data_IF_128154675467
#
_entry.id   IF_128154675467
#
_cell.length_a   1.000
_cell.length_b   1.000
_cell.length_c   1.000
_cell.angle_alpha   90.00
_cell.angle_beta   90.00
_cell.angle_gamma   90.00
#
_symmetry.space_group_name_H-M   'P 1'
#
loop_
_entity.id
_entity.type
_entity.pdbx_description
1 polymer ?
#
# COMPACT_ATOMS: atom_id res chain seq x y z
N UNK A 1 -19.15 -14.01 1.89
CA UNK A 1 -18.95 -13.09 1.29
C UNK A 1 -20.30 -13.98 0.23
N UNK A 2 -21.08 -12.67 -0.39
CA UNK A 2 -22.40 -13.18 -1.56
C UNK A 2 -21.66 -13.58 -2.73
N UNK A 3 -21.99 -14.39 -3.30
CA UNK A 3 -21.98 -14.86 -4.93
C UNK A 3 -21.75 -13.61 -5.61
N UNK A 4 -22.17 -12.45 -5.64
CA UNK A 4 -22.24 -10.71 -6.62
C UNK A 4 -21.32 -10.37 -5.90
N UNK A 5 -21.24 -10.71 -4.82
CA UNK A 5 -19.85 -9.69 -4.77
C UNK A 5 -18.37 -10.49 -5.32
N UNK A 6 -18.39 -11.29 -5.38
CA UNK A 6 -17.14 -12.23 -5.45
C UNK A 6 -16.78 -12.60 -7.08
N UNK A 7 -18.50 -12.43 -7.63
CA UNK A 7 -18.51 -12.45 -8.97
C UNK A 7 -17.82 -10.73 -9.12
N UNK A 8 -17.85 -9.94 -9.00
CA UNK A 8 -17.60 -7.72 -9.13
C UNK A 8 -15.89 -8.01 -8.57
N UNK A 9 -15.32 -9.13 -7.61
CA UNK A 9 -14.04 -8.98 -7.68
C UNK A 9 -13.11 -9.27 -8.69
N UNK A 10 -14.02 -10.80 -8.64
CA UNK A 10 -13.34 -11.55 -10.21
C UNK A 10 -13.16 -10.30 -11.30
N UNK A 11 -14.45 -9.46 -11.55
CA UNK A 11 -14.46 -9.02 -12.86
C UNK A 11 -13.14 -7.75 -12.79
N UNK A 12 -12.84 -7.16 -11.77
CA UNK A 12 -11.92 -6.66 -11.43
C UNK A 12 -10.88 -7.05 -11.67
N UNK A 13 -10.47 -7.98 -11.19
CA UNK A 13 -8.95 -8.46 -11.26
C UNK A 13 -8.65 -8.46 -12.69
N UNK A 14 -9.49 -9.25 -13.43
CA UNK A 14 -9.10 -9.52 -14.53
C UNK A 14 -9.36 -8.27 -15.74
N UNK A 15 -9.79 -7.61 -15.01
CA UNK A 15 -9.60 -6.07 -15.53
C UNK A 15 -8.25 -5.54 -15.33
N UNK A 16 -7.66 -5.52 -13.91
CA UNK A 16 -6.59 -4.91 -13.78
C UNK A 16 -5.16 -5.64 -14.06
N UNK A 17 -5.34 -6.89 -14.42
CA UNK A 17 -4.83 -8.19 -15.62
C UNK A 17 -4.77 -8.63 -16.71
N UNK A 18 -5.09 -7.37 -17.19
CA UNK A 18 -5.29 -7.81 -18.78
C UNK A 18 -4.80 -8.61 -19.80
N UNK A 19 -3.77 -8.68 -19.44
CA UNK A 19 -2.68 -9.66 -20.09
C UNK A 19 -2.60 -10.74 -19.88
N UNK A 20 -2.89 -11.72 -18.90
CA UNK A 20 -2.66 -12.80 -18.04
C UNK A 20 -4.13 -13.62 -18.91
N UNK A 21 -4.86 -12.48 -19.48
CA UNK A 21 -6.58 -13.42 -20.22
C UNK A 21 -5.96 -13.75 -21.54
N UNK A 22 -4.90 -12.89 -22.11
CA UNK A 22 -4.83 -12.86 -23.58
C UNK A 22 -3.91 -14.10 -24.10
N UNK A 23 -4.37 -15.08 -24.66
CA UNK A 23 -4.21 -16.40 -25.35
C UNK A 23 -2.75 -15.86 -25.94
N UNK A 24 -2.75 -15.21 -27.34
CA UNK A 24 -1.39 -15.02 -27.78
C UNK A 24 -0.26 -14.96 -26.98
N UNK A 25 0.28 -14.26 -25.23
CA UNK A 25 0.68 -13.71 -24.82
C UNK A 25 1.00 -15.23 -23.72
N UNK A 26 -0.17 -16.09 -23.27
CA UNK A 26 -0.41 -17.24 -22.74
C UNK A 26 0.29 -18.34 -23.79
N UNK A 27 0.31 -18.25 -24.89
CA UNK A 27 0.91 -19.20 -26.04
C UNK A 27 2.36 -18.98 -25.69
N UNK A 28 2.66 -17.59 -25.56
CA UNK A 28 4.35 -16.92 -25.99
C UNK A 28 5.14 -17.88 -24.89
N UNK A 29 4.09 -17.57 -23.68
CA UNK A 29 4.91 -18.00 -22.59
C UNK A 29 4.85 -19.53 -22.19
N UNK A 30 3.97 -20.33 -22.62
CA UNK A 30 3.88 -21.36 -22.58
C UNK A 30 4.81 -22.36 -23.84
N UNK A 31 5.58 -21.82 -24.69
CA UNK A 31 6.60 -22.26 -25.29
C UNK A 31 8.24 -21.26 -24.47
N UNK A 32 7.94 -21.34 -23.22
CA UNK A 32 8.77 -21.21 -22.00
C UNK A 32 10.37 -20.07 -22.90
N UNK A 33 10.09 -18.93 -23.39
CA UNK A 33 10.60 -17.81 -24.01
C UNK A 33 12.39 -17.66 -23.50
N UNK A 34 13.52 -17.66 -24.04
CA UNK A 34 14.32 -17.02 -23.21
C UNK A 34 14.60 -15.44 -23.01
N UNK A 35 15.26 -15.12 -22.12
CA UNK A 35 15.22 -13.66 -21.78
C UNK A 35 15.06 -12.75 -22.75
N UNK A 36 16.32 -13.01 -23.46
CA UNK A 36 16.03 -12.10 -24.69
C UNK A 36 14.60 -12.05 -26.02
N UNK A 37 14.30 -12.82 -25.93
CA UNK A 37 12.67 -13.15 -26.69
C UNK A 37 11.66 -12.06 -25.82
N UNK A 38 11.87 -12.75 -24.50
CA UNK A 38 10.90 -11.76 -23.79
C UNK A 38 11.20 -10.30 -23.79
N UNK A 39 12.34 -9.96 -23.88
CA UNK A 39 12.68 -8.49 -24.02
C UNK A 39 12.31 -7.95 -25.30
N UNK A 40 12.60 -9.27 -26.36
CA UNK A 40 12.23 -8.71 -27.65
C UNK A 40 10.48 -8.22 -27.79
N UNK A 41 10.05 -9.30 -27.99
CA UNK A 41 8.80 -9.05 -27.46
C UNK A 41 7.72 -7.77 -27.02
N UNK A 42 8.61 -7.80 -25.80
CA UNK A 42 8.14 -6.83 -24.67
C UNK A 42 8.41 -5.57 -24.99
N UNK A 43 9.25 -5.22 -26.15
CA UNK A 43 9.69 -3.96 -26.50
C UNK A 43 8.56 -3.96 -28.21
N UNK A 44 8.71 -4.72 -28.93
CA UNK A 44 7.54 -4.79 -29.72
C UNK A 44 6.29 -4.37 -29.85
N UNK A 45 5.47 -4.85 -28.34
CA UNK A 45 4.70 -4.69 -28.11
C UNK A 45 3.63 -3.63 -27.33
N UNK A 46 4.94 -3.37 -26.63
CA UNK A 46 4.93 -2.00 -25.57
C UNK A 46 3.75 -1.45 -25.71
N UNK A 47 3.94 -0.46 -26.49
CA UNK A 47 2.52 0.79 -26.59
C UNK A 47 1.31 -0.62 -26.53
N UNK A 48 1.15 -1.41 -26.98
CA UNK A 48 -0.41 -2.03 -27.11
C UNK A 48 -0.05 -2.54 -25.94
N UNK A 49 0.45 -3.11 -25.59
CA UNK A 49 0.52 -3.72 -23.91
C UNK A 49 0.16 -2.74 -22.96
N UNK A 50 0.86 -1.29 -23.06
CA UNK A 50 0.16 -0.82 -22.18
C UNK A 50 -1.10 0.09 -22.44
N UNK A 51 -1.88 0.59 -23.81
CA UNK A 51 -3.27 0.56 -23.87
C UNK A 51 -4.03 -0.37 -23.49
N UNK A 52 -3.96 -1.96 -23.56
CA UNK A 52 -4.24 -2.66 -22.81
C UNK A 52 -4.32 -2.94 -21.45
N UNK A 53 -3.63 -2.37 -20.59
CA UNK A 53 -3.41 -2.50 -18.84
C UNK A 53 -4.19 -1.26 -19.07
N UNK A 54 -4.03 0.17 -19.61
CA UNK A 54 -5.09 1.36 -19.00
C UNK A 54 -6.17 1.20 -19.44
N UNK A 55 -6.80 0.25 -20.30
CA UNK A 55 -8.41 0.10 -20.83
C UNK A 55 -8.61 -1.00 -19.61
N UNK A 56 -7.97 -1.47 -19.23
CA UNK A 56 -8.23 -2.70 -18.28
C UNK A 56 -8.53 -1.86 -17.41
N UNK A 57 -7.37 -0.88 -16.70
CA UNK A 57 -7.33 0.19 -15.30
C UNK A 57 -8.64 0.88 -15.74
N UNK A 58 -9.05 1.60 -16.58
CA UNK A 58 -10.33 2.39 -16.69
C UNK A 58 -11.12 1.75 -16.20
N UNK A 59 -11.79 0.41 -16.79
CA UNK A 59 -12.65 -1.05 -16.36
C UNK A 59 -12.68 -0.97 -15.03
N UNK A 60 -12.19 -1.31 -14.23
CA UNK A 60 -11.61 -1.38 -13.19
C UNK A 60 -11.99 -0.27 -11.53
N UNK A 61 -11.51 0.86 -12.56
CA UNK A 61 -11.74 2.17 -12.06
C UNK A 61 -13.15 1.83 -11.92
N UNK A 62 -14.48 1.75 -12.89
CA UNK A 62 -15.58 2.35 -12.70
C UNK A 62 -15.58 1.27 -12.23
N UNK A 63 -15.70 -0.39 -12.05
CA UNK A 63 -16.55 -1.48 -11.88
C UNK A 63 -16.20 -1.14 -9.98
N UNK A 64 -15.08 -0.78 -9.25
CA UNK A 64 -14.69 0.05 -8.13
C UNK A 64 -15.49 1.13 -7.48
N UNK A 65 -15.85 1.78 -8.64
CA UNK A 65 -16.54 3.06 -7.72
C UNK A 65 -18.13 2.83 -8.08
N UNK A 66 -18.47 2.04 -8.72
CA UNK A 66 -19.81 1.53 -8.40
C UNK A 66 -20.12 0.93 -7.80
N UNK A 67 -19.08 -0.19 -7.28
CA UNK A 67 -19.34 -1.17 -6.07
C UNK A 67 -19.21 -0.07 -4.66
N UNK A 68 -18.04 0.67 -4.60
CA UNK A 68 -17.95 1.82 -3.32
C UNK A 68 -19.65 2.31 -2.93
N UNK A 69 -20.23 2.63 -4.12
CA UNK A 69 -21.64 4.01 -4.34
C UNK A 69 -22.58 2.91 -3.95
N UNK A 70 -22.14 1.56 -4.33
CA UNK A 70 -23.52 0.62 -3.25
C UNK A 70 -23.47 0.31 -1.86
N UNK A 71 -22.10 0.14 -1.48
CA UNK A 71 -21.85 -0.28 -0.41
C UNK A 71 -21.94 0.68 0.76
N UNK A 72 -21.28 1.89 0.48
CA UNK A 72 -20.96 2.95 1.73
C UNK A 72 -22.33 3.79 2.15
N UNK A 73 -23.53 3.52 0.99
CA UNK A 73 -24.91 3.78 1.60
C UNK A 73 -25.25 2.70 2.72
N UNK A 74 -24.93 1.36 2.44
CA UNK A 74 -25.80 0.19 2.68
C UNK A 74 -25.05 0.75 5.01
N UNK A 75 -23.28 0.77 4.58
CA UNK A 75 -22.69 0.55 5.74
C UNK A 75 -23.21 1.90 6.61
N UNK A 76 -23.49 3.05 6.15
CA UNK A 76 -24.56 4.23 6.80
C UNK A 76 -25.49 3.65 7.48
N UNK A 77 -26.03 3.29 6.70
CA UNK A 77 -27.83 2.69 7.18
C UNK A 77 -27.43 1.67 8.37
N UNK A 78 -26.67 0.99 7.72
CA UNK A 78 -26.64 0.03 8.98
C UNK A 78 -26.11 0.06 10.19
N UNK A 79 -25.18 0.91 10.21
CA UNK A 79 -24.94 1.76 11.67
C UNK A 79 -25.74 2.36 12.14
N UNK A 80 -26.97 3.27 11.59
CA UNK A 80 -28.07 3.53 12.11
C UNK A 80 -28.88 2.88 12.60
N UNK A 81 -29.00 1.63 12.21
CA UNK A 81 -29.85 0.49 12.52
C UNK A 81 -29.52 0.08 14.06
N UNK A 82 -28.06 -0.17 13.67
CA UNK A 82 -27.36 -0.23 15.60
C UNK A 82 -27.32 0.76 16.24
N UNK A 83 -27.41 2.15 16.14
CA UNK A 83 -27.78 2.84 17.00
C UNK A 83 -29.09 3.04 17.87
N UNK A 84 -30.08 2.29 16.53
CA UNK A 84 -31.97 2.26 17.04
C UNK A 84 -31.44 0.77 17.57
N UNK A 85 -30.97 -0.33 17.94
CA UNK A 85 -30.93 -1.23 18.50
C UNK A 85 -30.50 -1.75 19.42
N UNK A 86 -29.35 -0.24 19.92
CA UNK A 86 -28.78 -0.39 21.04
C UNK A 86 -29.82 0.79 22.02
N UNK A 87 -30.45 1.50 21.69
CA UNK A 87 -31.60 2.90 21.80
C UNK A 87 -32.61 1.86 23.06
N UNK A 88 -33.52 0.71 21.51
CA UNK A 88 -33.99 -0.41 22.01
C UNK A 88 -33.57 -1.30 23.04
N UNK A 89 -32.34 -1.85 23.61
CA UNK A 89 -31.71 -2.48 23.80
C UNK A 89 -32.27 -3.70 23.20
N UNK A 90 -32.45 -4.00 21.75
CA UNK A 90 -32.64 -5.29 20.87
C UNK A 90 -31.96 -6.20 21.07
N UNK A 91 -31.89 -7.29 20.65
CA UNK A 91 -31.11 -8.46 20.42
C UNK A 91 -30.74 -8.76 18.82
N UNK A 92 -31.18 -7.70 17.86
CA UNK A 92 -30.28 -7.23 16.93
C UNK A 92 -29.10 -6.44 16.63
N UNK A 93 -28.72 -6.03 17.91
CA UNK A 93 -27.57 -5.88 17.87
C UNK A 93 -26.26 -6.70 17.19
N UNK A 94 -26.11 -7.74 17.64
CA UNK A 94 -25.11 -8.44 17.29
C UNK A 94 -25.41 -8.86 15.84
N UNK A 95 -26.62 -8.77 15.51
CA UNK A 95 -26.71 -8.65 13.72
C UNK A 95 -25.88 -7.74 12.83
N UNK A 96 -26.41 -6.58 13.41
CA UNK A 96 -26.04 -5.06 12.98
C UNK A 96 -24.55 -4.82 12.83
N UNK A 97 -23.73 -5.37 14.27
CA UNK A 97 -22.47 -5.50 13.94
C UNK A 97 -21.64 -6.24 13.04
N UNK A 98 -22.72 -7.68 12.82
CA UNK A 98 -21.90 -8.53 11.70
C UNK A 98 -21.77 -8.03 10.54
N UNK A 99 -22.86 -7.63 10.15
CA UNK A 99 -23.25 -7.15 8.79
C UNK A 99 -22.47 -5.54 8.70
N UNK A 100 -22.17 -4.51 9.72
CA UNK A 100 -21.04 -3.48 9.22
C UNK A 100 -20.06 -4.14 8.60
N UNK A 101 -19.08 -5.06 9.98
CA UNK A 101 -17.83 -5.55 9.37
C UNK A 101 -18.21 -6.30 8.50
N UNK A 102 -18.92 -6.40 7.69
CA UNK A 102 -19.20 -7.90 6.16
C UNK A 102 -19.35 -6.45 5.28
N UNK A 103 -19.85 -5.06 5.36
CA UNK A 103 -20.11 -4.23 4.67
C UNK A 103 -18.31 -3.70 4.78
N UNK A 104 -17.78 -3.49 5.60
CA UNK A 104 -16.34 -2.80 5.84
C UNK A 104 -15.71 -3.59 5.19
N UNK A 105 -15.89 -4.67 5.53
CA UNK A 105 -14.21 -5.45 4.53
C UNK A 105 -14.61 -5.09 3.09
N UNK A 106 -15.97 -5.98 2.61
CA UNK A 106 -15.90 -5.24 0.88
C UNK A 106 -15.65 -3.96 0.64
N UNK A 107 -15.53 -2.95 1.52
CA UNK A 107 -15.01 -1.51 0.94
C UNK A 107 -13.75 -1.70 0.86
N UNK A 108 -12.75 -2.40 2.17
CA UNK A 108 -11.11 -2.49 2.27
C UNK A 108 -10.98 -3.47 0.94
N UNK A 109 -11.59 -4.55 0.52
CA UNK A 109 -11.39 -5.08 -0.42
C UNK A 109 -11.30 -4.40 -1.87
N UNK A 110 -12.67 -3.61 -2.38
CA UNK A 110 -12.64 -2.73 -3.40
C UNK A 110 -11.52 -1.82 -3.22
N UNK A 111 -11.56 -0.96 -2.37
CA UNK A 111 -10.38 -0.06 -2.26
C UNK A 111 -9.22 -0.88 -2.40
N UNK A 112 -8.90 -2.02 -2.06
CA UNK A 112 -7.08 -2.62 -2.45
C UNK A 112 -7.26 -3.22 -3.32
N UNK A 113 -8.42 -3.26 -4.79
CA UNK A 113 -8.14 -2.99 -5.73
C UNK A 113 -7.82 -2.06 -6.61
N UNK A 114 -8.06 -0.88 -6.17
CA UNK A 114 -7.25 0.35 -6.66
C UNK A 114 -5.79 0.72 -6.05
N UNK A 115 -5.78 0.03 -4.80
CA UNK A 115 -4.57 0.15 -4.47
C UNK A 115 -3.39 -0.54 -5.40
N UNK A 116 -4.08 -1.82 -5.86
CA UNK A 116 -3.41 -2.99 -6.94
C UNK A 116 -2.69 -1.81 -8.16
N UNK A 117 -3.67 -1.26 -8.68
CA UNK A 117 -4.04 -0.19 -9.55
C UNK A 117 -2.38 0.64 -9.36
N UNK A 118 -3.25 1.43 -8.27
CA UNK A 118 -1.87 2.50 -7.99
C UNK A 118 -0.51 1.54 -7.76
N UNK A 119 -0.66 0.38 -7.10
CA UNK A 119 1.41 -0.74 -7.16
C UNK A 119 1.42 -0.50 -8.17
N UNK A 120 1.08 -0.64 -9.73
CA UNK A 120 1.28 -0.74 -10.65
C UNK A 120 1.97 0.44 -11.23
N UNK A 121 1.19 1.71 -10.98
CA UNK A 121 1.46 3.06 -11.53
C UNK A 121 2.60 3.37 -11.03
N UNK A 122 3.41 2.85 -9.91
CA UNK A 122 4.59 3.36 -9.37
C UNK A 122 5.50 1.91 -9.69
N UNK A 123 5.76 1.20 -10.39
CA UNK A 123 6.14 0.18 -10.68
C UNK A 123 6.39 -0.90 -9.56
N UNK A 124 5.74 -0.41 -8.65
CA UNK A 124 6.02 -1.60 -7.25
C UNK A 124 7.02 -0.65 -6.52
N UNK A 125 7.50 0.02 -6.83
CA UNK A 125 8.48 1.14 -5.69
C UNK A 125 8.06 1.21 -4.18
N UNK A 126 8.11 0.50 -3.26
CA UNK A 126 7.81 0.80 -2.14
C UNK A 126 7.83 2.15 -1.37
N UNK A 127 9.17 2.89 -1.97
CA UNK A 127 9.55 3.86 -1.69
C UNK A 127 8.40 5.00 -1.63
N UNK A 128 7.95 5.19 -3.50
CA UNK A 128 7.07 5.94 -3.66
C UNK A 128 6.12 6.01 -2.84
N UNK A 129 5.35 4.49 -2.45
CA UNK A 129 4.01 4.23 -2.15
C UNK A 129 4.33 5.43 -0.73
N UNK A 130 5.13 5.53 0.13
CA UNK A 130 5.48 5.46 1.09
C UNK A 130 5.12 7.02 1.13
N UNK A 131 5.28 8.32 0.05
CA UNK A 131 5.25 9.45 -0.22
C UNK A 131 3.73 9.76 -0.30
N UNK A 132 2.94 8.82 -0.76
CA UNK A 132 1.30 9.35 -0.63
C UNK A 132 0.59 9.21 0.49
N UNK A 133 1.58 8.70 1.27
CA UNK A 133 0.63 8.33 2.75
C UNK A 133 0.74 9.80 4.34
N UNK A 134 -0.31 10.24 4.36
CA UNK A 134 0.25 11.25 5.48
C UNK A 134 -0.62 11.19 6.78
N UNK A 135 -0.23 9.76 7.21
CA UNK A 135 -1.05 9.12 8.25
C UNK A 135 -2.34 10.29 8.95
N UNK A 136 -3.35 10.41 8.49
CA UNK A 136 -4.83 10.91 8.33
C UNK A 136 -5.72 9.79 8.70
N UNK A 137 -6.16 9.65 9.89
CA UNK A 137 -7.04 9.01 10.09
C UNK A 137 -8.61 8.99 9.26
N UNK A 138 -8.71 7.28 8.57
CA UNK A 138 -10.47 7.31 8.10
C UNK A 138 -10.10 8.10 6.56
N UNK A 139 -10.82 7.18 5.47
CA UNK A 139 -11.27 7.59 4.17
C UNK A 139 -12.09 7.97 4.58
N UNK A 140 -12.59 9.01 3.78
CA UNK A 140 -14.05 10.22 3.63
C UNK A 140 -14.88 9.05 2.87
N UNK A 141 -16.07 8.83 2.68
CA UNK A 141 -17.47 8.10 1.90
C UNK A 141 -17.30 9.09 0.66
N UNK A 142 -17.16 8.18 -0.52
CA UNK A 142 -17.27 8.95 -1.60
C UNK A 142 -18.32 10.05 -2.00
N UNK A 143 -19.85 9.68 -0.86
CA UNK A 143 -20.34 11.01 -1.13
C UNK A 143 -20.14 12.21 -0.35
N UNK A 144 -19.35 11.99 0.52
CA UNK A 144 -18.60 13.08 0.99
C UNK A 144 -17.62 13.83 0.49
N UNK A 145 -17.47 13.63 -0.68
CA UNK A 145 -15.96 14.09 -1.41
C UNK A 145 -16.75 14.70 -2.51
N UNK A 146 -15.88 15.28 -3.62
CA UNK A 146 -16.12 16.02 -5.14
C UNK A 146 -15.78 15.18 -5.68
N UNK A 147 -15.84 13.27 -5.91
CA UNK A 147 -15.99 12.57 -6.55
C UNK A 147 -16.54 12.39 -8.42
N UNK A 148 -17.43 13.22 -8.23
CA UNK A 148 -18.31 13.27 -9.33
C UNK A 148 -17.47 14.08 -10.20
N UNK A 149 -16.91 15.41 -10.06
CA UNK A 149 -16.13 16.11 -10.44
C UNK A 149 -14.46 15.42 -10.79
N UNK A 150 -13.99 14.79 -10.35
CA UNK A 150 -12.68 14.57 -10.02
C UNK A 150 -12.70 13.12 -11.43
N UNK A 151 -13.95 12.71 -11.05
CA UNK A 151 -14.42 11.69 -12.08
C UNK A 151 -14.43 12.23 -13.55
N UNK A 152 -14.35 13.12 -13.43
CA UNK A 152 -15.22 13.76 -15.13
C UNK A 152 -13.97 14.37 -15.61
N UNK A 153 -13.22 14.92 -14.63
CA UNK A 153 -12.26 15.06 -15.21
C UNK A 153 -10.64 13.78 -15.44
N UNK A 154 -10.93 12.50 -14.54
CA UNK A 154 -10.10 11.48 -14.84
C UNK A 154 -10.74 11.13 -16.38
N UNK A 155 -12.19 11.15 -16.31
CA UNK A 155 -12.57 10.38 -17.77
C UNK A 155 -12.05 11.32 -18.87
N UNK A 156 -11.99 12.53 -18.63
CA UNK A 156 -11.57 13.41 -20.18
C UNK A 156 -10.03 13.37 -20.05
N UNK A 157 -9.21 12.97 -19.40
CA UNK A 157 -7.85 12.55 -19.37
C UNK A 157 -7.38 11.01 -19.90
N UNK A 158 -8.22 10.19 -19.33
CA UNK A 158 -8.74 9.35 -19.95
C UNK A 158 -9.24 8.89 -21.37
N UNK A 159 -9.50 9.51 -22.04
CA UNK A 159 -10.14 9.54 -23.47
C UNK A 159 -8.46 8.85 -24.62
N UNK A 160 -7.45 9.56 -23.77
CA UNK A 160 -6.38 9.37 -24.84
C UNK A 160 -5.92 8.00 -24.27
N UNK A 161 -5.88 6.76 -24.89
CA UNK A 161 -5.46 5.44 -24.45
C UNK A 161 -4.44 5.27 -24.28
N UNK A 162 -3.42 6.47 -24.32
CA UNK A 162 -2.21 6.33 -23.74
C UNK A 162 -1.67 6.62 -22.22
N UNK A 163 -2.99 7.24 -21.98
CA UNK A 163 -3.22 8.24 -20.26
C UNK A 163 -3.71 7.41 -19.57
N UNK A 164 -3.65 7.27 -18.92
CA UNK A 164 -4.76 6.63 -17.24
C UNK A 164 -4.12 7.42 -16.27
N UNK A 165 -5.10 8.00 -15.48
CA UNK A 165 -5.52 8.68 -13.88
C UNK A 165 -6.41 7.86 -13.01
N UNK A 166 -5.72 7.48 -11.83
CA UNK A 166 -6.60 6.91 -10.80
C UNK A 166 -6.93 7.81 -9.78
N UNK A 167 -8.60 7.68 -9.61
CA UNK A 167 -8.85 8.88 -8.58
C UNK A 167 -8.42 8.07 -7.13
N UNK A 168 -7.96 9.37 -6.07
CA UNK A 168 -7.11 8.59 -5.03
C UNK A 168 -8.09 8.35 -3.83
N UNK A 169 -9.39 8.89 -3.79
CA UNK A 169 -10.44 8.54 -2.96
C UNK A 169 -10.78 7.63 -2.81
N UNK A 170 -10.45 6.99 -3.96
CA UNK A 170 -11.11 5.09 -4.11
C UNK A 170 -10.03 3.79 -3.14
N UNK A 171 -9.01 4.67 -2.98
CA UNK A 171 -7.50 3.71 -2.36
C UNK A 171 -7.79 3.37 -1.07
N UNK A 172 -6.85 2.72 -0.17
CA UNK A 172 -7.10 2.34 1.44
C UNK A 172 -5.93 3.84 2.29
N UNK A 173 -4.79 4.39 0.99
CA UNK A 173 -3.82 4.75 2.06
C UNK A 173 -2.98 6.04 0.63
N UNK A 174 -3.94 5.81 -1.02
CA UNK A 174 -2.96 7.13 -0.70
C UNK A 174 -3.71 8.76 -0.82
N UNK A 175 -3.76 9.29 0.11
CA UNK A 175 -3.80 10.57 0.32
C UNK A 175 -3.50 11.74 0.08
N UNK A 176 -2.71 12.41 -1.14
CA UNK A 176 -2.28 13.13 -1.99
C UNK A 176 -2.70 13.60 -3.22
N UNK A 177 -3.52 14.53 -3.46
CA UNK A 177 -4.15 14.96 -5.02
C UNK A 177 -5.19 14.07 -5.08
N UNK A 178 -5.78 14.42 -5.95
CA UNK A 178 -7.25 14.13 -5.92
C UNK A 178 -6.70 12.44 -7.37
N UNK A 179 -6.38 13.13 -8.38
CA UNK A 179 -6.21 11.87 -9.08
C UNK A 179 -4.49 11.73 -9.44
N UNK A 180 -4.14 10.55 -9.60
CA UNK A 180 -2.43 10.11 -9.78
C UNK A 180 -2.66 9.20 -11.11
N UNK A 181 -1.82 9.13 -11.98
CA UNK A 181 -1.84 8.32 -13.07
C UNK A 181 0.00 8.63 -13.84
N UNK A 182 -0.08 8.42 -15.02
CA UNK A 182 0.67 8.82 -16.15
C UNK A 182 -0.20 9.67 -17.29
N UNK A 183 0.57 10.69 -18.04
CA UNK A 183 -0.45 11.49 -18.96
C UNK A 183 1.34 11.98 -19.64
N UNK A 184 0.97 11.26 -21.01
CA UNK A 184 2.02 11.88 -22.01
C UNK A 184 3.37 10.87 -21.35
N UNK A 185 3.05 9.93 -20.80
CA UNK A 185 4.26 9.53 -20.34
C UNK A 185 4.57 9.41 -19.44
N UNK A 186 4.59 10.43 -18.49
CA UNK A 186 5.10 11.56 -17.66
C UNK A 186 3.64 11.19 -16.21
N UNK A 187 4.76 10.69 -14.93
CA UNK A 187 3.90 10.30 -13.87
C UNK A 187 3.32 11.57 -13.32
N UNK A 188 2.13 11.93 -13.00
CA UNK A 188 1.60 12.82 -12.91
C UNK A 188 0.30 12.81 -11.35
N UNK A 189 0.44 14.35 -10.88
CA UNK A 189 -0.69 14.36 -9.63
C UNK A 189 -1.09 15.12 -9.86
N UNK A 190 -2.49 15.50 -9.65
CA UNK A 190 -3.43 16.40 -10.04
C UNK A 190 -4.48 16.39 -8.47
N UNK A 191 -4.51 17.66 -8.85
CA UNK A 191 -5.62 18.63 -7.85
C UNK A 191 -6.80 19.00 -8.71
N UNK A 192 -8.29 18.78 -8.34
CA UNK A 192 -9.03 18.76 -9.42
C UNK A 192 -9.44 20.08 -8.00
N UNK A 193 -9.80 21.26 -8.79
CA UNK A 193 -10.63 22.67 -8.27
C UNK A 193 -12.14 22.72 -8.21
N UNK A 194 -13.11 22.87 -7.62
CA UNK A 194 -14.26 23.30 -8.56
C UNK A 194 -14.41 24.62 -7.65
N UNK A 195 -15.42 25.11 -8.92
CA UNK A 195 -16.20 26.18 -8.98
C UNK A 195 -15.61 27.42 -9.17
N UNK A 196 -15.69 28.41 -10.04
CA UNK A 196 -15.52 29.34 -10.81
C UNK A 196 -14.24 30.32 -10.14
N UNK A 197 -14.02 30.72 -8.29
CA UNK A 197 -13.34 30.96 -7.60
C UNK A 197 -12.13 30.42 -6.90
N UNK A 198 -12.14 29.28 -7.02
CA UNK A 198 -11.35 28.26 -6.77
C UNK A 198 -10.19 28.24 -8.20
N UNK A 199 -11.10 28.46 -9.74
CA UNK A 199 -10.37 28.54 -11.05
C UNK A 199 -9.72 29.67 -11.13
N UNK A 200 -10.10 30.67 -10.99
CA UNK A 200 -9.76 32.54 -10.78
C UNK A 200 -8.37 32.20 -9.93
N UNK A 201 -8.26 31.87 -8.55
CA UNK A 201 -7.94 32.02 -7.70
C UNK A 201 -6.08 31.31 -8.25
N UNK A 202 -6.08 29.59 -8.92
CA UNK A 202 -5.20 29.12 -9.32
C UNK A 202 -4.53 29.87 -10.30
N UNK A 203 -5.33 30.56 -11.43
CA UNK A 203 -5.01 30.91 -12.57
C UNK A 203 -4.13 32.88 -11.82
N UNK A 204 -4.11 33.19 -11.04
CA UNK A 204 -4.07 33.86 -10.78
C UNK A 204 -2.51 33.91 -9.59
N UNK A 205 -1.93 32.47 -8.70
CA UNK A 205 -1.14 31.78 -8.69
C UNK A 205 -0.22 31.47 -9.68
N UNK A 206 -0.29 30.51 -10.88
CA UNK A 206 0.16 30.43 -11.85
C UNK A 206 0.63 31.80 -12.82
N UNK A 207 -0.24 33.08 -12.74
CA UNK A 207 0.47 34.35 -13.29
C UNK A 207 1.80 35.09 -12.33
N UNK A 208 1.68 34.86 -10.76
CA UNK A 208 2.50 35.38 -9.73
C UNK A 208 3.46 34.05 -9.61
N UNK A 209 3.58 33.18 -10.41
CA UNK A 209 4.40 32.01 -10.26
C UNK A 209 5.79 32.83 -11.74
N UNK A 210 5.31 33.86 -12.13
CA UNK A 210 5.82 33.95 -13.85
C UNK A 210 6.99 35.74 -13.12
N UNK A 211 6.77 36.19 -12.16
CA UNK A 211 7.19 37.57 -11.85
C UNK A 211 6.97 37.84 -10.17
N UNK A 212 7.96 38.26 -9.56
CA UNK A 212 7.92 39.14 -8.26
C UNK A 212 6.41 40.07 -8.23
N UNK A 213 6.48 40.42 -9.51
CA UNK A 213 5.40 42.06 -9.52
C UNK A 213 4.16 41.30 -9.77
N UNK A 214 3.69 40.33 -9.83
CA UNK A 214 3.05 39.37 -9.65
C UNK A 214 2.64 38.49 -8.60
N UNK A 215 3.05 38.23 -7.86
CA UNK A 215 3.06 38.10 -6.41
C UNK A 215 2.54 39.53 -5.39
N UNK A 216 3.57 40.45 -6.07
CA UNK A 216 2.39 41.41 -5.30
C UNK A 216 1.11 42.00 -5.37
N UNK A 217 0.62 41.62 -7.30
CA UNK A 217 -1.03 41.90 -7.52
C UNK A 217 -1.64 40.61 -6.96
N UNK A 218 -1.25 39.65 -6.33
CA UNK A 218 -1.73 38.81 -6.35
C UNK A 218 -2.42 39.02 -4.51
N UNK A 219 -1.47 39.43 -3.97
CA UNK A 219 -1.46 39.75 -2.73
C UNK A 219 -2.39 40.88 -2.59
N UNK A 220 -2.29 41.97 -3.09
CA UNK A 220 -3.19 42.98 -3.31
C UNK A 220 -4.55 42.65 -3.49
N UNK A 221 -4.71 41.73 -4.61
CA UNK A 221 -6.08 41.49 -5.14
C UNK A 221 -7.03 40.57 -3.77
N UNK A 222 -6.26 39.87 -2.94
CA UNK A 222 -6.82 38.91 -1.83
C UNK A 222 -6.78 39.43 -0.30
N UNK A 223 -5.88 40.60 0.03
CA UNK A 223 -5.69 41.05 1.16
C UNK A 223 -6.80 41.21 1.65
N UNK A 224 -8.02 41.59 1.21
CA UNK A 224 -9.51 42.21 1.74
C UNK A 224 -9.99 41.14 2.27
N UNK A 225 -10.10 39.73 1.42
CA UNK A 225 -11.05 38.81 1.39
C UNK A 225 -9.87 37.59 2.33
N UNK A 226 -10.36 37.25 3.44
CA UNK A 226 -9.12 36.35 4.40
C UNK A 226 -9.92 35.15 4.41
N UNK A 227 -10.38 34.66 3.63
CA UNK A 227 -11.17 33.31 3.11
C UNK A 227 -10.55 33.21 1.91
N UNK A 228 -10.25 33.89 1.01
CA UNK A 228 -9.82 33.74 -0.22
C UNK A 228 -7.88 33.09 -0.09
N UNK A 229 -7.29 34.03 0.58
CA UNK A 229 -6.09 33.72 1.58
C UNK A 229 -5.80 32.63 2.40
N UNK A 230 -6.71 32.18 2.86
CA UNK A 230 -6.99 30.64 3.53
C UNK A 230 -6.63 29.78 2.51
N UNK A 231 -7.35 29.86 1.33
CA UNK A 231 -7.65 29.15 -0.03
C UNK A 231 -6.04 29.08 -0.42
N UNK A 232 -6.03 30.49 -0.72
CA UNK A 232 -4.68 30.54 -1.09
C UNK A 232 -3.31 29.44 -0.51
N UNK A 233 -3.54 29.54 0.24
CA UNK A 233 -2.08 29.08 1.34
C UNK A 233 -2.53 27.74 1.00
N UNK A 234 -3.50 27.39 1.14
CA UNK A 234 -3.89 26.02 1.18
C UNK A 234 -3.76 24.93 -0.20
N UNK A 235 -3.73 26.03 -1.18
CA UNK A 235 -3.42 25.82 -2.25
C UNK A 235 -1.75 25.53 -2.44
N UNK A 236 -1.26 26.87 -2.23
CA UNK A 236 0.60 26.52 -2.09
C UNK A 236 0.62 25.96 -1.36
N UNK A 237 0.82 25.30 -0.38
CA UNK A 237 0.59 24.42 0.28
C UNK A 237 0.60 23.15 -0.14
N UNK A 238 -0.44 22.40 -0.69
CA UNK A 238 -0.78 21.07 -1.56
C UNK A 238 -0.04 20.97 -3.10
N UNK A 239 0.05 22.04 -3.40
CA UNK A 239 1.21 21.78 -4.65
C UNK A 239 2.80 21.79 -4.53
N UNK A 240 2.89 22.75 -3.34
CA UNK A 240 4.30 22.31 -2.86
C UNK A 240 4.60 21.21 -2.37
N UNK A 241 4.15 20.81 -1.71
CA UNK A 241 3.95 19.03 -0.96
C UNK A 241 4.01 18.12 -2.49
N UNK A 242 2.89 18.13 -3.42
CA UNK A 242 2.63 17.52 -4.34
C UNK A 242 3.85 17.51 -5.54
N UNK A 243 4.83 19.11 -5.42
CA UNK A 243 6.05 19.13 -6.13
C UNK A 243 7.55 18.36 -5.66
N UNK A 244 7.22 18.67 -4.41
CA UNK A 244 8.36 18.08 -3.47
C UNK A 244 8.10 16.67 -3.47
N UNK A 245 7.37 15.63 -3.33
CA UNK A 245 7.02 14.36 -3.53
C UNK A 245 7.42 13.62 -4.82
N UNK A 246 7.11 14.43 -5.91
CA UNK A 246 7.18 14.60 -7.45
C UNK A 246 8.42 14.52 -7.91
N UNK A 247 9.32 15.37 -7.04
CA UNK A 247 10.87 15.65 -7.02
C UNK A 247 11.89 14.32 -6.26
N UNK A 248 11.52 13.98 -5.28
CA UNK A 248 11.88 13.01 -4.60
C UNK A 248 11.64 11.59 -5.64
N UNK A 249 10.47 11.54 -5.82
CA UNK A 249 10.61 9.92 -6.87
C UNK A 249 11.15 10.23 -8.09
N UNK A 250 11.51 10.86 -9.05
CA UNK A 250 12.28 11.40 -9.71
C UNK A 250 13.75 11.16 -9.78
N UNK A 251 14.39 11.76 -8.42
CA UNK A 251 15.84 12.10 -8.13
C UNK A 251 16.26 11.48 -6.96
N UNK A 252 15.31 10.67 -6.14
CA UNK A 252 15.77 9.77 -5.28
C UNK A 252 16.04 10.39 -4.06
N UNK A 253 16.03 11.92 -4.08
CA UNK A 253 16.66 12.97 -3.01
C UNK A 253 15.37 14.37 -2.89
N UNK A 254 15.49 14.57 -1.75
CA UNK A 254 15.18 15.59 -1.50
C UNK A 254 14.23 16.01 -0.11
N UNK A 255 13.66 16.92 0.48
CA UNK A 255 13.37 17.17 1.10
C UNK A 255 11.83 16.70 1.61
N UNK A 256 11.48 15.89 3.17
CA UNK A 256 10.19 15.48 3.40
C UNK A 256 9.73 16.22 4.06
N UNK A 257 8.56 16.61 3.66
CA UNK A 257 7.40 17.54 4.19
C UNK A 257 6.62 17.32 5.57
N UNK A 258 6.82 15.75 5.17
CA UNK A 258 6.00 14.58 6.55
C UNK A 258 6.96 14.74 7.56
N UNK A 259 8.23 14.19 7.41
CA UNK A 259 8.84 14.08 8.72
C UNK A 259 9.99 15.14 8.58
N UNK A 260 9.98 16.31 7.73
CA UNK A 260 10.60 17.67 8.14
C UNK A 260 12.22 16.94 7.85
N UNK A 261 12.58 16.18 7.15
CA UNK A 261 13.73 15.17 7.10
C UNK A 261 13.98 15.24 5.51
N UNK A 262 15.51 15.62 5.03
CA UNK A 262 16.36 15.44 3.77
C UNK A 262 16.22 13.89 3.92
N UNK A 263 16.00 13.13 2.76
CA UNK A 263 15.23 11.87 2.46
C UNK A 263 16.62 11.59 0.99
N UNK A 264 17.10 10.83 1.30
CA UNK A 264 17.99 9.87 0.08
C UNK A 264 17.32 8.39 -0.01
N UNK A 265 17.10 8.23 -1.25
CA UNK A 265 16.46 6.91 -1.15
C UNK A 265 17.77 6.04 -2.16
N UNK A 266 18.03 5.06 -1.03
CA UNK A 266 19.33 4.13 -1.26
C UNK A 266 18.77 2.91 -2.33
N UNK A 267 19.60 2.52 -3.22
CA UNK A 267 19.38 1.67 -4.36
C UNK A 267 20.13 0.49 -3.73
N UNK A 268 19.66 -0.76 -3.63
CA UNK A 268 20.91 -1.90 -3.18
C UNK A 268 21.14 -1.94 -4.14
N UNK A 269 22.93 -2.63 -4.14
CA UNK A 269 23.92 -2.71 -5.24
C UNK A 269 23.52 -4.34 -5.77
N UNK A 270 23.17 -4.65 -5.11
CA UNK A 270 22.77 -6.34 -5.34
C UNK A 270 21.17 -6.42 -5.50
N UNK A 271 20.26 -7.44 -5.90
CA UNK A 271 19.12 -7.75 -6.28
C UNK A 271 18.39 -7.94 -5.14
N UNK A 272 17.32 -7.38 -4.67
CA UNK A 272 16.52 -8.07 -3.52
C UNK A 272 16.36 -9.69 -4.09
N UNK A 273 16.52 -10.06 -2.64
CA UNK A 273 16.42 -11.75 -2.31
C UNK A 273 14.86 -11.39 -2.54
N UNK A 274 13.76 -12.29 -2.45
CA UNK A 274 12.23 -12.92 -2.49
C UNK A 274 12.56 -13.96 -1.69
N UNK A 275 11.30 -14.66 -1.51
CA UNK A 275 11.07 -15.90 -1.12
C UNK A 275 10.12 -16.52 -1.33
N UNK A 276 9.87 -15.85 -3.11
CA UNK A 276 8.91 -16.56 -3.68
C UNK A 276 8.64 -17.94 -4.15
N UNK A 277 9.79 -18.52 -3.87
CA UNK A 277 10.02 -20.34 -4.33
C UNK A 277 9.16 -20.59 -3.01
N UNK A 278 9.31 -20.41 -1.93
CA UNK A 278 9.12 -21.13 -0.73
C UNK A 278 7.70 -20.59 -0.92
N UNK A 279 7.16 -19.94 -1.34
CA UNK A 279 5.39 -19.41 -1.18
C UNK A 279 4.64 -20.77 -2.25
N UNK A 280 5.57 -20.74 -3.19
CA UNK A 280 4.55 -21.16 -4.03
C UNK A 280 4.87 -22.95 -4.04
N UNK A 281 5.86 -23.63 -3.11
CA UNK A 281 6.36 -25.07 -2.31
C UNK A 281 4.83 -24.98 -1.54
N UNK A 282 4.74 -23.60 -0.25
CA UNK A 282 3.71 -23.75 0.09
C UNK A 282 2.09 -23.88 -0.52
N UNK A 283 1.57 -23.20 -2.04
CA UNK A 283 0.80 -22.90 -2.55
C UNK A 283 0.53 -24.95 -2.68
N UNK A 284 1.64 -25.66 -3.26
CA UNK A 284 1.55 -26.75 -3.99
C UNK A 284 1.39 -28.15 -2.45
N UNK A 285 1.94 -27.58 -1.08
CA UNK A 285 1.69 -28.15 0.05
C UNK A 285 0.15 -28.58 0.34
N UNK A 286 -0.63 -26.66 0.28
CA UNK A 286 -1.86 -26.67 0.29
C UNK A 286 -2.75 -27.43 -0.50
N UNK A 287 -2.29 -27.37 -1.72
CA UNK A 287 -3.49 -28.24 -3.34
C UNK A 287 -2.68 -29.65 -2.94
N UNK A 288 -2.16 -30.40 -1.92
CA UNK A 288 -1.98 -31.30 -1.92
C UNK A 288 -2.46 -32.24 -0.48
N UNK A 289 -2.30 -31.30 0.54
CA UNK A 289 -3.15 -31.65 1.68
C UNK A 289 -4.75 -31.15 1.88
N UNK A 290 -5.21 -30.38 1.23
CA UNK A 290 -6.25 -29.74 0.87
C UNK A 290 -7.04 -29.17 2.08
N UNK A 291 -6.45 -28.57 3.12
CA UNK A 291 -6.60 -28.01 4.45
C UNK A 291 -5.31 -27.42 4.99
N UNK A 292 -4.57 -27.08 5.04
CA UNK A 292 -3.54 -26.12 5.49
C UNK A 292 -1.62 -26.69 5.19
N UNK A 293 -0.99 -25.82 5.18
CA UNK A 293 0.08 -25.73 4.52
C UNK A 293 1.28 -24.55 5.35
N UNK A 294 2.52 -25.14 5.82
CA UNK A 294 3.30 -24.51 6.69
C UNK A 294 5.01 -24.92 6.07
N UNK A 295 5.34 -23.81 6.34
CA UNK A 295 6.85 -23.42 5.87
C UNK A 295 7.26 -22.61 6.49
N UNK A 296 8.90 -22.47 6.90
CA UNK A 296 9.97 -22.01 7.81
C UNK A 296 10.92 -21.13 6.57
N UNK A 297 10.98 -20.13 6.80
CA UNK A 297 12.12 -18.87 5.66
C UNK A 297 13.21 -18.57 6.88
N UNK A 298 14.09 -18.92 6.42
CA UNK A 298 15.92 -18.26 7.52
C UNK A 298 15.55 -18.70 8.94
N UNK A 299 14.84 -19.78 8.77
CA UNK A 299 14.87 -20.35 10.60
C UNK A 299 13.68 -18.99 11.26
N UNK A 300 13.60 -18.36 11.00
CA UNK A 300 12.76 -16.92 11.82
C UNK A 300 11.48 -16.77 11.82
N UNK A 301 10.76 -17.00 9.82
CA UNK A 301 9.84 -16.56 9.19
C UNK A 301 8.61 -17.75 9.34
N UNK A 302 7.77 -17.55 9.75
CA UNK A 302 7.07 -19.00 9.89
C UNK A 302 5.82 -18.14 9.26
N UNK A 303 5.07 -19.51 8.14
CA UNK A 303 4.11 -19.29 7.18
C UNK A 303 3.23 -20.16 7.75
N UNK A 304 1.76 -19.54 7.18
CA UNK A 304 0.49 -21.01 7.60
C UNK A 304 -0.55 -20.62 6.35
N UNK A 305 -0.59 -21.63 5.82
CA UNK A 305 -1.62 -21.27 4.89
C UNK A 305 -3.21 -22.39 5.27
N UNK A 306 -4.30 -21.96 5.79
CA UNK A 306 -5.07 -22.23 6.75
C UNK A 306 -7.00 -22.01 5.59
N UNK A 307 -7.30 -23.23 5.17
CA UNK A 307 -8.48 -23.45 4.38
C UNK A 307 -9.86 -24.35 5.49
N UNK A 308 -10.56 -24.18 4.99
CA UNK A 308 -12.14 -24.28 5.62
C UNK A 308 -12.41 -24.26 7.10
N UNK A 309 -12.50 -25.38 8.05
CA UNK A 309 -12.40 -25.34 9.25
C UNK A 309 -11.06 -24.84 10.30
N UNK A 310 -10.13 -24.93 9.51
CA UNK A 310 -9.11 -24.84 9.57
C UNK A 310 -8.10 -23.59 9.90
N UNK A 311 -9.33 -22.62 9.30
CA UNK A 311 -9.00 -21.07 9.74
C UNK A 311 -9.26 -20.70 10.69
N UNK A 312 -10.07 -21.32 11.81
CA UNK A 312 -10.16 -20.96 13.15
C UNK A 312 -8.82 -21.41 14.12
N UNK A 313 -8.38 -22.40 13.88
CA UNK A 313 -6.68 -22.86 14.00
C UNK A 313 -6.19 -22.42 13.91
N UNK A 314 -5.87 -21.35 12.57
CA UNK A 314 -4.46 -20.78 12.11
C UNK A 314 -3.29 -20.16 13.13
N UNK A 315 -4.27 -19.27 13.93
CA UNK A 315 -3.34 -18.31 14.41
C UNK A 315 -2.90 -19.09 16.22
N UNK A 316 -3.83 -19.88 16.56
CA UNK A 316 -3.65 -20.49 17.75
C UNK A 316 -2.37 -21.38 17.52
N UNK A 317 -2.43 -22.32 16.03
CA UNK A 317 -1.55 -23.05 15.80
C UNK A 317 -0.02 -22.50 15.84
N UNK A 318 0.00 -21.07 15.45
CA UNK A 318 1.21 -20.65 15.46
C UNK A 318 1.70 -19.87 16.76
N UNK A 319 0.78 -19.99 18.02
CA UNK A 319 1.00 -19.86 19.12
C UNK A 319 1.43 -20.65 19.81
N UNK A 320 1.05 -22.15 19.71
CA UNK A 320 1.42 -23.24 20.27
C UNK A 320 2.96 -23.40 19.52
N UNK A 321 3.58 -23.59 18.64
CA UNK A 321 4.43 -23.64 17.51
C UNK A 321 5.49 -22.64 18.21
N UNK A 322 5.17 -21.25 18.56
CA UNK A 322 5.86 -20.22 19.32
C UNK A 322 6.35 -20.86 20.61
N UNK A 323 5.11 -21.32 21.58
CA UNK A 323 5.54 -21.72 22.57
C UNK A 323 6.43 -23.01 22.85
N UNK A 324 6.08 -23.89 22.31
CA UNK A 324 7.10 -25.33 21.87
C UNK A 324 8.28 -24.65 21.58
N UNK A 325 8.69 -23.84 20.69
CA UNK A 325 10.40 -23.43 20.32
C UNK A 325 10.80 -22.57 21.04
N UNK A 326 9.75 -22.22 22.42
CA UNK A 326 10.23 -20.94 23.13
C UNK A 326 10.55 -19.89 22.99
N UNK A 327 9.75 -19.22 21.80
CA UNK A 327 9.48 -18.39 21.03
C UNK A 327 9.06 -17.07 21.66
N UNK A 328 10.00 -16.27 22.29
CA UNK A 328 9.34 -15.22 23.72
C UNK A 328 9.21 -13.76 22.34
N UNK A 329 9.83 -13.30 21.59
CA UNK A 329 9.19 -12.05 21.00
C UNK A 329 9.06 -12.31 19.64
N UNK A 330 7.68 -12.21 19.25
CA UNK A 330 7.34 -12.08 17.92
C UNK A 330 6.20 -11.19 17.67
N UNK A 331 6.11 -11.25 16.36
CA UNK A 331 4.73 -10.90 15.77
C UNK A 331 4.02 -11.91 14.97
N UNK A 332 2.72 -11.52 14.97
CA UNK A 332 2.02 -12.43 14.20
C UNK A 332 0.69 -11.66 13.41
N UNK A 333 0.80 -12.02 12.26
CA UNK A 333 -0.16 -11.39 11.32
C UNK A 333 -1.17 -11.62 10.65
N UNK A 334 -2.11 -11.85 10.12
CA UNK A 334 -2.90 -12.00 9.28
C UNK A 334 -2.58 -11.28 7.90
N UNK A 335 -2.11 -12.31 6.77
CA UNK A 335 -1.65 -11.51 5.70
C UNK A 335 -2.70 -10.53 4.95
N UNK A 336 -4.19 -10.44 5.29
CA UNK A 336 -4.90 -9.73 5.11
C UNK A 336 -4.63 -8.25 5.70
N UNK A 337 -4.05 -8.11 6.86
CA UNK A 337 -3.66 -6.91 6.98
C UNK A 337 -2.81 -5.74 6.47
N UNK A 338 -2.36 -6.36 4.88
CA UNK A 338 -1.64 -5.05 4.64
C UNK A 338 -2.28 -4.48 3.83
N UNK A 339 -4.26 -4.73 3.29
CA UNK A 339 -5.10 -4.02 2.72
C UNK A 339 -5.33 -2.93 2.90
N UNK A 340 -4.93 -2.71 4.53
CA UNK A 340 -5.05 -1.43 5.30
C UNK A 340 -3.14 -0.86 5.53
N UNK A 341 -2.17 -0.94 4.89
CA UNK A 341 -1.22 -1.03 4.53
C UNK A 341 -0.92 -0.06 2.99
N UNK A 342 0.64 0.68 3.23
CA UNK A 342 1.10 0.97 1.98
C UNK A 342 1.79 -0.14 1.42
N UNK A 343 1.98 -0.89 2.05
CA UNK A 343 3.20 -2.18 1.21
C UNK A 343 2.70 -3.15 0.22
N UNK A 344 3.15 -3.99 -0.14
CA UNK A 344 2.53 -4.72 -1.46
C UNK A 344 1.25 -5.48 -1.72
N UNK A 345 0.53 -5.18 -2.26
CA UNK A 345 -0.65 -5.50 -2.24
C UNK A 345 -0.88 -7.72 -2.72
N UNK A 346 -1.50 -7.85 -2.11
CA UNK A 346 -2.08 -9.06 -1.94
C UNK A 346 -2.32 -9.94 -3.30
N UNK A 347 -2.60 -9.41 -4.75
CA UNK A 347 -2.45 -9.68 -5.78
C UNK A 347 -1.33 -9.62 -6.67
N UNK A 348 -0.18 -9.05 -5.84
CA UNK A 348 1.44 -9.53 -5.95
C UNK A 348 1.95 -10.99 -5.13
N UNK A 349 1.44 -11.33 -4.36
CA UNK A 349 1.78 -12.66 -4.07
C UNK A 349 1.93 -13.45 -5.00
N UNK A 350 3.15 -14.17 -5.33
CA UNK A 350 3.48 -15.51 -6.35
C UNK A 350 2.49 -16.41 -5.98
N UNK A 351 1.20 -16.81 -5.88
CA UNK A 351 0.46 -17.73 -6.07
C UNK A 351 -0.38 -17.58 -7.26
N UNK A 352 -1.53 -18.40 -7.37
CA UNK A 352 -1.97 -18.80 -8.62
C UNK A 352 -3.21 -17.87 -8.24
N UNK A 353 -4.02 -17.46 -9.27
CA UNK A 353 -4.99 -16.48 -9.38
C UNK A 353 -6.36 -17.09 -8.30
N UNK A 354 -6.66 -18.03 -8.15
CA UNK A 354 -7.38 -18.68 -7.14
C UNK A 354 -7.06 -18.60 -5.23
N UNK A 355 -5.96 -19.03 -5.65
CA UNK A 355 -5.49 -18.76 -4.05
C UNK A 355 -5.41 -17.68 -3.74
N UNK A 356 -4.77 -16.91 -4.59
CA UNK A 356 -5.39 -15.21 -3.93
C UNK A 356 -6.33 -14.56 -4.06
N UNK A 357 -7.32 -14.89 -4.80
CA UNK A 357 -8.68 -14.45 -4.96
C UNK A 357 -9.28 -15.19 -2.99
N UNK A 358 -9.09 -16.56 -2.95
CA UNK A 358 -9.39 -17.30 -2.15
C UNK A 358 -8.70 -16.25 -0.64
N UNK A 359 -7.70 -16.07 -0.78
CA UNK A 359 -7.19 -14.98 0.75
C UNK A 359 -7.82 -13.66 0.43
N UNK A 360 -7.84 -13.43 -0.02
CA UNK A 360 -8.44 -11.71 -0.13
C UNK A 360 -9.93 -12.16 0.06
N UNK A 361 -10.60 -12.92 -0.18
CA UNK A 361 -12.14 -13.21 0.36
C UNK A 361 -12.00 -13.63 1.30
N UNK A 362 -11.42 -14.44 1.79
CA UNK A 362 -10.86 -14.58 3.37
C UNK A 362 -11.55 -16.36 3.68
N UNK A 363 -11.54 -17.17 2.15
CA UNK A 363 -11.60 -18.17 1.64
C UNK A 363 -10.67 -19.05 2.51
N UNK A 364 -9.58 -18.64 1.92
CA UNK A 364 -8.15 -19.06 2.58
C UNK A 364 -8.04 -18.07 3.93
N UNK A 365 -6.94 -18.17 5.00
CA UNK A 365 -6.26 -17.48 5.83
C UNK A 365 -4.74 -18.03 5.64
N UNK A 366 -4.33 -16.81 5.53
CA UNK A 366 -2.69 -16.66 5.57
C UNK A 366 -1.97 -15.87 6.90
N UNK A 367 -1.34 -16.83 8.00
CA UNK A 367 -0.76 -15.83 8.82
C UNK A 367 0.95 -16.37 8.56
N UNK A 368 1.72 -15.04 9.07
CA UNK A 368 3.13 -14.74 9.15
C UNK A 368 3.16 -14.82 10.72
N UNK A 369 4.44 -15.76 11.11
CA UNK A 369 4.58 -15.08 12.69
C UNK A 369 6.32 -15.15 12.14
N UNK A 370 6.96 -13.92 12.51
CA UNK A 370 8.42 -13.41 12.58
C UNK A 370 8.93 -13.87 14.04
N UNK A 371 9.54 -14.49 14.38
CA UNK A 371 10.79 -14.89 15.53
C UNK A 371 11.74 -13.80 15.56
N UNK A 372 11.58 -12.88 15.99
CA UNK A 372 12.21 -11.27 16.37
C UNK A 372 13.60 -11.68 16.92
N UNK A 373 13.43 -12.94 17.84
CA UNK A 373 15.60 -13.27 18.88
C UNK A 373 16.09 -13.75 17.52
N UNK A 374 15.65 -14.98 16.90
CA UNK A 374 16.26 -15.15 15.49
C UNK A 374 16.58 -14.43 14.80
N UNK A 375 15.56 -13.31 14.22
CA UNK A 375 15.95 -12.33 13.35
C UNK A 375 16.85 -10.83 13.51
N UNK A 376 17.45 -11.24 14.69
CA UNK A 376 18.15 -10.77 15.66
C UNK A 376 20.16 -11.41 15.72
N UNK A 377 19.13 -12.56 15.54
CA UNK A 377 20.80 -13.53 15.43
C UNK A 377 21.55 -13.50 13.83
N UNK A 378 20.18 -13.41 12.82
CA UNK A 378 21.10 -13.16 11.70
C UNK A 378 21.36 -11.90 11.25
N UNK A 379 21.00 -10.68 12.12
CA UNK A 379 21.62 -9.62 11.88
C UNK A 379 23.32 -9.32 11.81
N UNK A 380 23.45 -10.11 14.02
CA UNK A 380 24.80 -10.61 14.19
C UNK A 380 25.57 -11.56 13.82
N UNK A 381 24.76 -12.61 12.45
CA UNK A 381 25.79 -13.27 11.78
C UNK A 381 26.54 -12.26 10.54
N UNK A 382 25.78 -11.28 10.42
CA UNK A 382 26.24 -10.75 9.24
C UNK A 382 27.09 -9.27 9.75
N UNK A 383 27.27 -9.03 11.15
CA UNK A 383 28.33 -8.12 12.04
C UNK A 383 27.73 -7.29 12.65
N UNK A 384 25.84 -7.35 12.35
CA UNK A 384 25.43 -5.65 13.34
C UNK A 384 24.94 -6.77 14.34
N UNK A 385 25.47 -6.25 15.65
CA UNK A 385 24.78 -6.39 16.91
C UNK A 385 23.77 -5.70 16.98
N UNK A 386 22.57 -6.44 17.73
CA UNK A 386 21.43 -6.26 18.15
C UNK A 386 21.17 -6.42 19.33
N UNK A 387 20.04 -5.05 20.21
CA UNK A 387 20.41 -5.35 21.91
C UNK A 387 18.79 -5.03 21.85
N UNK A 388 18.00 -5.55 23.09
CA UNK A 388 16.68 -4.71 23.52
C UNK A 388 17.49 -3.71 24.22
N UNK A 389 16.85 -2.10 23.96
CA UNK A 389 17.12 -1.11 25.01
C UNK A 389 16.15 -1.21 26.06
N UNK A 390 16.75 -0.65 27.39
CA UNK A 390 15.82 -0.40 28.72
C UNK A 390 14.35 0.38 28.16
N UNK A 391 13.75 0.27 28.97
CA UNK A 391 12.22 1.36 28.84
C UNK A 391 12.65 2.54 29.04
N UNK A 392 13.69 3.32 29.97
CA UNK A 392 13.99 4.34 29.59
C UNK A 392 14.36 4.95 28.35
N UNK A 393 15.61 3.98 27.64
CA UNK A 393 16.03 4.50 26.45
C UNK A 393 15.13 4.58 25.22
N UNK A 394 14.02 3.96 25.36
CA UNK A 394 13.06 3.67 24.63
C UNK A 394 11.76 4.61 24.33
N UNK A 395 11.38 5.28 25.90
CA UNK A 395 10.64 5.93 25.89
C UNK A 395 11.17 7.73 24.98
N UNK A 396 12.98 7.82 25.26
CA UNK A 396 13.68 9.01 24.99
C UNK A 396 13.86 8.78 23.40
N UNK A 397 14.11 7.50 22.57
CA UNK A 397 13.91 7.38 21.48
C UNK A 397 12.26 8.01 20.85
N UNK A 398 11.32 7.23 21.59
CA UNK A 398 9.73 7.52 21.09
C UNK A 398 9.81 8.89 20.70
N UNK A 399 10.57 9.41 21.77
CA UNK A 399 10.03 11.45 22.00
C UNK A 399 10.96 12.03 20.79
N UNK A 400 12.60 11.31 20.46
CA UNK A 400 13.00 11.61 19.75
C UNK A 400 12.95 11.70 17.94
N UNK A 401 12.15 10.57 18.11
CA UNK A 401 11.82 10.00 17.20
C UNK A 401 10.61 10.20 16.18
N UNK A 402 9.45 11.08 17.26
CA UNK A 402 8.18 11.54 16.90
C UNK A 402 7.24 10.61 15.56
N UNK A 403 8.56 10.95 14.79
CA UNK A 403 7.79 11.21 13.34
C UNK A 403 8.52 9.53 12.36
N UNK A 404 8.92 8.85 13.56
CA UNK A 404 9.56 7.47 13.24
C UNK A 404 8.79 6.48 13.63
N UNK A 405 8.30 5.61 12.90
CA UNK A 405 7.42 4.25 13.12
C UNK A 405 8.66 3.60 13.47
N UNK A 406 9.24 3.25 15.21
CA UNK A 406 9.65 1.80 15.45
C UNK A 406 9.22 0.97 16.11
N UNK A 407 9.85 -0.02 15.40
CA UNK A 407 9.60 -1.59 16.72
C UNK A 407 9.45 -1.48 18.06
N UNK A 408 8.58 -1.53 18.82
CA UNK A 408 8.42 -1.25 20.04
C UNK A 408 7.14 -2.62 20.78
N UNK A 409 8.11 -3.36 21.45
CA UNK A 409 7.74 -4.50 22.53
C UNK A 409 8.31 -4.15 23.72
N UNK A 410 6.56 -4.46 24.14
CA UNK A 410 6.98 -4.56 25.64
C UNK A 410 7.98 -3.16 26.06
N UNK A 411 7.42 -2.32 25.55
CA UNK A 411 8.34 -0.79 25.91
C UNK A 411 9.75 -0.75 25.59
N UNK A 412 9.97 -1.85 25.11
CA UNK A 412 11.35 -1.44 24.34
C UNK A 412 11.58 -1.96 23.24
N UNK A 413 12.38 -0.59 22.94
CA UNK A 413 13.45 -0.77 21.03
C UNK A 413 14.63 -1.85 20.97
N UNK A 414 14.40 -2.27 19.81
CA UNK A 414 15.92 -2.85 19.07
C UNK A 414 16.89 -1.75 18.15
N UNK A 415 18.14 -1.53 19.69
CA UNK A 415 19.46 -0.90 18.77
C UNK A 415 19.98 -1.99 17.82
N UNK A 416 20.54 -1.54 16.98
CA UNK A 416 21.68 -1.94 15.74
C UNK A 416 22.94 -1.06 16.01
N UNK A 417 23.95 -1.81 15.86
CA UNK A 417 25.17 -1.11 15.66
C UNK A 417 25.88 -2.19 14.35
N UNK A 418 26.13 -1.29 13.30
CA UNK A 418 26.41 -2.05 12.70
C UNK A 418 28.48 -2.44 12.40
N UNK A 419 29.00 -2.93 11.43
CA UNK A 419 30.60 -3.07 11.40
C UNK A 419 31.68 -1.74 11.39
N UNK A 420 30.45 -0.73 10.77
CA UNK A 420 30.79 0.88 10.24
C UNK A 420 30.94 1.39 11.89
N UNK A 421 30.24 1.07 12.82
CA UNK A 421 29.84 2.09 13.93
C UNK A 421 28.66 2.07 14.15
N UNK A 422 27.94 2.35 12.99
CA UNK A 422 26.62 3.27 13.04
C UNK A 422 26.08 2.59 14.03
N UNK A 423 25.18 3.29 14.47
CA UNK A 423 24.23 3.10 15.44
C UNK A 423 22.62 3.30 15.08
N UNK A 424 21.63 2.58 14.74
CA UNK A 424 19.85 2.85 14.47
C UNK A 424 19.23 1.95 15.20
N UNK A 425 17.84 2.40 15.14
CA UNK A 425 16.99 1.60 15.70
C UNK A 425 16.24 0.84 14.77
N UNK A 426 15.92 -0.80 15.07
CA UNK A 426 14.73 -0.86 13.91
C UNK A 426 13.51 -0.38 14.07
N UNK A 427 13.24 -0.30 12.74
CA UNK A 427 11.93 0.25 12.88
C UNK A 427 11.02 -0.35 11.97
N UNK A 428 10.08 -0.06 12.39
CA UNK A 428 8.74 -1.30 11.92
C UNK A 428 8.81 -1.74 10.47
N UNK A 429 9.41 -0.51 9.76
CA UNK A 429 9.22 -0.88 8.14
C UNK A 429 10.44 -1.70 7.74
N UNK A 430 11.18 -1.88 8.52
CA UNK A 430 12.14 -3.62 8.41
C UNK A 430 11.14 -4.23 8.40
N UNK A 431 10.38 -4.77 9.67
CA UNK A 431 9.92 -5.68 9.58
C UNK A 431 8.59 -6.06 8.25
N UNK A 432 8.16 -5.11 8.36
CA UNK A 432 6.94 -5.00 7.25
C UNK A 432 7.02 -5.30 5.65
N UNK A 433 8.64 -4.92 5.33
CA UNK A 433 9.49 -5.61 4.37
C UNK A 433 9.56 -6.54 4.66
N UNK A 434 9.96 -7.75 5.18
CA UNK A 434 9.85 -9.60 5.48
C UNK A 434 8.17 -9.34 5.20
N UNK A 435 7.47 -9.05 6.02
CA UNK A 435 5.96 -9.50 6.33
C UNK A 435 5.06 -9.29 4.86
N UNK A 436 5.14 -8.44 4.45
CA UNK A 436 4.35 -7.85 3.14
C UNK A 436 4.86 -7.72 2.01
N UNK A 437 6.46 -7.73 1.72
CA UNK A 437 6.78 -7.11 0.88
C UNK A 437 7.56 -7.99 0.14
N UNK A 438 7.82 -9.66 0.91
CA UNK A 438 8.27 -11.01 1.02
C UNK A 438 9.76 -11.18 0.25
N UNK A 439 10.66 -9.91 1.21
CA UNK A 439 12.19 -9.55 1.50
C UNK A 439 12.65 -11.02 2.36
N UNK A 440 13.86 -11.56 1.83
CA UNK A 440 13.73 -13.14 2.51
C UNK A 440 14.37 -12.18 4.13
N UNK A 441 14.36 -12.76 5.39
CA UNK A 441 15.30 -12.11 6.47
C UNK A 441 16.59 -12.06 6.06
N UNK A 442 17.55 -13.04 5.59
CA UNK A 442 18.88 -12.63 5.75
C UNK A 442 19.29 -12.23 4.53
N UNK A 443 18.27 -11.62 3.67
CA UNK A 443 18.64 -10.35 2.37
C UNK A 443 18.76 -9.08 3.54
N UNK A 444 17.22 -9.00 4.39
CA UNK A 444 17.54 -7.71 5.04
C UNK A 444 18.65 -7.61 6.53
N UNK A 445 18.85 -8.51 6.93
CA UNK A 445 19.75 -8.60 7.79
C UNK A 445 21.43 -8.00 7.05
N UNK A 446 21.47 -8.86 5.69
CA UNK A 446 22.96 -8.91 4.93
C UNK A 446 23.05 -7.02 4.33
N UNK A 447 21.52 -6.72 3.86
CA UNK A 447 21.97 -5.07 3.14
C UNK A 447 21.52 -4.25 4.03
N UNK A 448 21.67 -4.73 5.55
CA UNK A 448 21.77 -3.77 6.50
C UNK A 448 22.65 -2.87 6.94
N UNK A 449 24.25 -4.59 6.70
CA UNK A 449 25.47 -4.34 7.24
C UNK A 449 26.23 -3.50 6.43
N UNK A 450 25.95 -3.21 5.20
CA UNK A 450 26.60 -2.48 4.51
C UNK A 450 26.32 -0.84 4.27
N UNK A 451 25.40 -0.62 5.19
CA UNK A 451 25.25 1.31 5.67
C UNK A 451 26.67 2.41 6.31
N UNK A 452 27.20 2.67 5.06
CA UNK A 452 28.17 3.61 6.49
C UNK A 452 27.30 4.90 6.64
N UNK A 453 28.12 5.41 7.62
CA UNK A 453 27.98 7.02 7.59
C UNK A 453 27.26 7.94 6.94
N UNK A 454 28.02 7.61 5.60
CA UNK A 454 27.73 8.60 4.47
C UNK A 454 26.24 8.29 3.62
N UNK A 455 25.80 7.19 3.74
CA UNK A 455 24.21 6.68 3.42
C UNK A 455 23.45 6.55 4.33
N UNK A 456 23.47 7.64 5.65
CA UNK A 456 23.04 7.90 6.47
C UNK A 456 22.48 9.15 6.37
#
# INVERSE_FOLDING_TARGET
MGAEFESLVIQIIDAIFPLGNNQEIQLFFKNKPSEDEIRSYMRSHARESFRTIHAGFKKAQHLIIDGLLKIQPQIKWSKDQLKEARRQKSDKKDFWLAEIKILEYKEVVLKHLADTIFWHLIEGKLYVSRRFYQYVPGSKSLDETNYKSVLLAANKINENPDNFVLLTDITNYVQIGDLFGVVDGNRVLIEVKEGDRNYEILKDIEAANQSDSHVLKLFDKYKEHPKDLEQIKRILKQVNVANDEINIINTDRGHDPVTNRNIKIFTPKEDTQYYYDELHDLEMQLMTRNFWAYTVIDDCLHIGLYKNKWKMLGRPLLEIIAKDQKIEHKIIVDARSVMKTMDSPLLFLPFSKQLVLDILLGKVLMFLMLDIDKFMELYKYYGTTCSWTSRKEATKLIEETKNLNLYIEGNRAIKMKNVHGVETVMAMGTLTKILFNHIKPTYMAYSSSFHTAQDI
#
